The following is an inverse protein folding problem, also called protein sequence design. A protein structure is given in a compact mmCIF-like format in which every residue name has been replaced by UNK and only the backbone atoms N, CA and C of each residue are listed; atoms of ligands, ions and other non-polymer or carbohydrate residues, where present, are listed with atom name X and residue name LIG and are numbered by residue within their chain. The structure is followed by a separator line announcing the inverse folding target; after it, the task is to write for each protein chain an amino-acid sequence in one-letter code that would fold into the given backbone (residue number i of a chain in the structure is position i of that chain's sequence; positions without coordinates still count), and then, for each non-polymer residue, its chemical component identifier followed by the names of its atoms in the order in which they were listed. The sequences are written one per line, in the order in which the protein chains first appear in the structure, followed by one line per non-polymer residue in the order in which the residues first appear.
data_IF_465119105803
#
_entry.id   IF_465119105803
#
_cell.length_a   1.000
_cell.length_b   1.000
_cell.length_c   1.000
_cell.angle_alpha   90.00
_cell.angle_beta   90.00
_cell.angle_gamma   90.00
#
_symmetry.space_group_name_H-M   'P 1'
#
loop_
_entity.id
_entity.type
_entity.pdbx_description
1 polymer ?
#
# COMPACT_ATOMS: atom_id res chain seq x y z
N UNK A 1 -18.82 12.57 -0.38
CA UNK A 1 -18.43 12.49 -1.71
C UNK A 1 -18.94 10.94 -2.00
N UNK A 2 -18.74 10.26 -2.82
CA UNK A 2 -18.56 8.96 -3.26
C UNK A 2 -17.27 8.84 -3.80
N UNK A 3 -16.58 7.34 -3.26
CA UNK A 3 -15.29 7.26 -3.56
C UNK A 3 -15.47 6.45 -4.73
N UNK A 4 -15.19 7.23 -5.76
CA UNK A 4 -14.96 6.53 -7.64
C UNK A 4 -14.06 5.76 -7.51
N UNK A 5 -13.93 4.98 -6.38
CA UNK A 5 -12.98 3.56 -6.81
C UNK A 5 -13.23 2.62 -6.44
N UNK A 6 -13.31 1.32 -6.96
CA UNK A 6 -13.79 0.01 -6.72
C UNK A 6 -12.57 -0.60 -6.44
N UNK A 7 -12.76 -1.43 -5.29
CA UNK A 7 -11.86 -2.41 -4.60
C UNK A 7 -11.49 -3.19 -5.78
N UNK A 8 -11.74 -3.67 -7.16
CA UNK A 8 -10.80 -4.38 -8.00
C UNK A 8 -10.22 -3.56 -8.99
N UNK A 9 -10.18 -2.09 -9.16
CA UNK A 9 -9.34 -1.13 -10.06
C UNK A 9 -7.95 -0.95 -9.69
N UNK A 10 -7.64 -0.74 -8.41
CA UNK A 10 -5.96 -0.53 -7.80
C UNK A 10 -5.19 -1.92 -7.76
N UNK A 11 -6.54 -3.22 -7.67
CA UNK A 11 -5.52 -4.25 -7.76
C UNK A 11 -4.55 -4.43 -8.97
N UNK A 12 -5.01 -3.73 -9.96
CA UNK A 12 -4.37 -4.39 -11.50
C UNK A 12 -3.28 -3.08 -11.25
N UNK A 13 -3.02 -2.16 -10.86
CA UNK A 13 -2.62 -1.02 -10.92
C UNK A 13 -1.05 -1.14 -9.61
N UNK A 14 -1.31 -2.01 -8.77
CA UNK A 14 -0.15 -3.15 -7.54
C UNK A 14 0.21 -3.46 -8.09
N UNK A 15 1.95 -2.80 -7.95
CA UNK A 15 3.12 -3.68 -8.67
C UNK A 15 3.48 -4.37 -7.22
N UNK A 16 3.82 -4.04 -6.51
CA UNK A 16 4.29 -4.35 -5.19
C UNK A 16 3.48 -4.14 -3.41
N UNK A 17 3.74 -4.58 -2.76
CA UNK A 17 3.33 -4.47 -1.38
C UNK A 17 4.38 -4.97 -0.72
N UNK A 18 4.93 -3.75 -0.20
CA UNK A 18 7.01 -3.94 0.88
C UNK A 18 6.31 -4.15 2.56
N UNK A 19 6.15 -4.95 3.16
CA UNK A 19 5.68 -4.94 4.54
C UNK A 19 7.43 -4.43 5.06
N UNK A 20 6.95 -3.51 6.15
CA UNK A 20 7.88 -3.15 7.46
C UNK A 20 9.18 -2.66 6.13
N UNK A 21 9.24 -2.09 5.23
CA UNK A 21 10.04 -1.55 4.38
C UNK A 21 9.77 0.02 3.51
N UNK A 22 10.71 0.74 4.12
CA UNK A 22 10.60 2.36 3.44
C UNK A 22 11.26 2.29 1.91
N UNK A 23 10.40 2.65 1.11
CA UNK A 23 11.07 2.87 -0.29
C UNK A 23 11.60 4.54 -0.17
N UNK A 24 13.09 5.31 0.01
CA UNK A 24 13.67 5.95 -0.16
C UNK A 24 13.56 6.58 -1.60
N UNK A 25 13.34 8.21 -1.54
CA UNK A 25 13.22 8.59 -3.03
C UNK A 25 14.92 8.64 -3.89
N UNK A 26 15.45 8.26 -3.28
CA UNK A 26 16.96 7.91 -4.63
C UNK A 26 16.80 6.51 -4.53
N UNK A 27 15.88 5.68 -4.22
CA UNK A 27 15.56 4.25 -4.80
C UNK A 27 14.36 3.68 -5.65
N UNK A 28 13.53 5.14 -5.70
CA UNK A 28 12.25 4.87 -6.52
C UNK A 28 12.60 4.83 -7.91
N UNK A 29 11.72 4.05 -8.20
CA UNK A 29 11.81 3.72 -9.90
C UNK A 29 10.86 4.39 -10.61
N UNK A 30 11.55 5.20 -11.94
CA UNK A 30 11.18 5.62 -12.78
C UNK A 30 9.62 5.06 -13.56
N UNK A 31 8.79 5.79 -13.37
CA UNK A 31 7.06 5.62 -13.79
C UNK A 31 6.75 4.76 -12.83
N UNK A 32 7.26 4.59 -11.59
CA UNK A 32 6.28 3.80 -10.73
C UNK A 32 5.89 4.86 -9.36
N UNK A 33 5.07 4.82 -8.66
CA UNK A 33 4.16 5.86 -7.99
C UNK A 33 4.47 4.89 -6.30
N UNK A 34 4.81 5.92 -5.47
CA UNK A 34 5.07 4.93 -4.18
C UNK A 34 4.76 5.61 -3.19
N UNK A 35 3.27 4.58 -2.45
CA UNK A 35 3.00 5.27 -1.16
C UNK A 35 3.19 4.61 0.40
N UNK A 36 2.82 5.04 1.33
CA UNK A 36 3.18 4.24 2.77
C UNK A 36 1.93 4.00 3.34
N UNK A 37 1.76 3.09 3.61
CA UNK A 37 0.41 2.18 4.46
C UNK A 37 0.71 2.50 5.96
N UNK A 38 -0.25 2.71 6.47
CA UNK A 38 -0.13 2.74 7.98
C UNK A 38 -1.07 1.78 8.95
N UNK A 39 -0.68 1.25 10.10
CA UNK A 39 -1.36 0.40 10.70
C UNK A 39 -2.31 1.04 11.62
N UNK A 40 -3.23 0.25 12.35
CA UNK A 40 -3.87 0.68 13.53
C UNK A 40 -2.75 1.00 15.06
N UNK A 41 -3.52 1.84 15.94
CA UNK A 41 -2.66 2.04 16.90
C UNK A 41 -2.65 0.41 17.84
N UNK A 42 -3.61 -0.18 17.67
CA UNK A 42 -3.95 -1.48 18.65
C UNK A 42 -4.11 -2.49 17.45
N UNK A 43 -3.33 -2.26 16.31
CA UNK A 43 -3.30 -3.66 15.66
C UNK A 43 -2.04 -3.64 14.52
N UNK A 44 -1.23 -3.79 14.40
CA UNK A 44 -0.23 -3.70 13.65
C UNK A 44 0.06 -4.50 12.79
N UNK A 45 -1.17 -5.78 12.87
CA UNK A 45 -0.74 -6.84 11.93
C UNK A 45 -1.73 -6.22 10.20
N UNK A 46 -1.96 -5.16 10.11
CA UNK A 46 -2.55 -4.90 8.89
C UNK A 46 -2.65 -3.31 8.25
N UNK A 47 -2.38 -3.03 7.26
CA UNK A 47 -2.71 -1.96 7.20
C UNK A 47 -3.80 -1.09 7.11
N UNK A 48 -4.51 -0.02 7.59
CA UNK A 48 -5.80 0.82 7.84
C UNK A 48 -6.06 1.66 6.93
N UNK A 49 -4.83 2.58 6.28
CA UNK A 49 -4.52 3.64 5.24
C UNK A 49 -3.82 3.52 4.66
N UNK A 50 -3.15 4.20 3.20
CA UNK A 50 -2.51 4.94 2.41
C UNK A 50 -2.38 5.94 2.08
N UNK A 51 -1.06 6.63 2.34
CA UNK A 51 -0.91 8.17 2.15
C UNK A 51 0.77 8.43 1.61
N UNK A 52 0.21 9.45 1.25
CA UNK A 52 1.63 9.65 0.36
C UNK A 52 2.97 10.14 1.44
N UNK A 53 2.69 10.03 2.86
CA UNK A 53 3.67 10.05 3.80
C UNK A 53 3.35 9.62 5.48
N UNK A 54 3.66 8.57 5.98
CA UNK A 54 3.59 8.69 7.39
C UNK A 54 5.04 8.46 8.30
N UNK A 55 4.39 9.55 9.21
CA UNK A 55 5.56 9.82 9.88
C UNK A 55 5.22 9.14 11.39
N UNK A 56 4.53 8.22 11.50
CA UNK A 56 4.33 7.80 13.16
C UNK A 56 3.42 6.45 12.63
N UNK A 57 3.67 4.98 13.15
CA UNK A 57 2.58 3.38 12.55
C UNK A 57 2.95 3.69 11.43
N UNK A 58 3.75 3.16 10.97
CA UNK A 58 4.15 2.87 9.40
C UNK A 58 3.90 1.49 9.18
N UNK A 59 3.40 1.17 8.33
CA UNK A 59 3.31 -0.99 8.05
C UNK A 59 4.45 -0.99 7.42
N UNK A 60 4.27 -0.65 5.67
CA UNK A 60 4.61 -0.91 4.63
C UNK A 60 5.22 0.23 3.18
N UNK A 61 5.54 0.15 2.46
CA UNK A 61 5.41 0.78 1.35
C UNK A 61 4.59 0.07 0.20
N UNK A 62 3.63 1.42 -0.44
CA UNK A 62 2.82 0.62 -1.96
C UNK A 62 3.73 0.89 -2.77
N UNK A 63 3.49 -0.11 -4.10
CA UNK A 63 4.05 0.28 -5.07
C UNK A 63 3.32 -0.15 -6.29
N UNK A 64 2.71 1.09 -7.04
CA UNK A 64 1.98 0.79 -8.18
C UNK A 64 2.20 1.46 -9.40
N UNK A 65 1.88 0.62 -10.52
CA UNK A 65 1.88 1.23 -11.63
C UNK A 65 1.36 2.70 -12.35
N UNK A 66 0.23 3.14 -11.73
CA UNK A 66 -0.81 4.32 -12.11
C UNK A 66 -0.45 5.15 -10.84
N UNK A 67 -1.04 6.09 -10.89
CA UNK A 67 -1.11 7.10 -9.62
C UNK A 67 -2.45 6.87 -9.20
N UNK A 68 -2.40 6.43 -7.77
CA UNK A 68 -4.01 6.60 -6.39
C UNK A 68 -4.32 7.77 -6.42
N UNK A 69 -5.74 7.88 -6.52
CA UNK A 69 -6.06 9.22 -5.92
C UNK A 69 -6.63 9.07 -4.75
N UNK A 70 -5.73 9.60 -3.82
CA UNK A 70 -5.65 10.01 -2.72
C UNK A 70 -6.68 10.96 -2.07
N UNK A 71 -7.15 11.54 -2.70
CA UNK A 71 -8.49 13.02 -2.26
C UNK A 71 -7.17 13.85 -1.72
N UNK A 72 -7.60 13.91 0.08
CA UNK A 72 -6.79 14.74 0.70
C UNK A 72 -4.93 14.73 1.02
N UNK A 73 -4.92 13.23 0.19
CA UNK A 73 -3.48 12.56 0.66
C UNK A 73 -3.78 11.39 1.82
N UNK A 74 -4.50 11.25 1.94
CA UNK A 74 -5.51 9.47 2.51
C UNK A 74 -6.26 9.40 1.92
N UNK A 75 -5.92 7.84 1.88
CA UNK A 75 -6.85 6.75 1.30
C UNK A 75 -7.12 5.66 2.81
N UNK A 76 -7.99 6.09 3.22
CA UNK A 76 -9.06 5.18 4.22
C UNK A 76 -9.18 3.63 3.57
N UNK A 77 -8.90 2.78 4.62
CA UNK A 77 -9.09 1.17 4.00
C UNK A 77 -10.33 1.05 4.80
N UNK A 78 -11.14 -0.22 4.11
CA UNK A 78 -12.41 -0.76 4.71
C UNK A 78 -11.10 -1.86 5.48
N UNK A 79 -11.46 -2.90 6.71
CA UNK A 79 -10.61 -4.17 6.65
C UNK A 79 -10.73 -5.12 5.72
N UNK A 80 -11.64 -5.56 5.09
CA UNK A 80 -11.33 -6.47 3.77
C UNK A 80 -10.33 -5.42 2.88
N UNK A 81 -10.07 -4.40 2.65
CA UNK A 81 -8.96 -3.74 1.77
C UNK A 81 -7.76 -3.52 2.11
N UNK A 82 -7.39 -3.89 3.70
CA UNK A 82 -6.44 -3.48 4.43
C UNK A 82 -6.03 -5.59 4.34
N UNK A 83 -6.76 -6.26 4.60
CA UNK A 83 -6.32 -7.60 4.10
C UNK A 83 -6.16 -7.93 2.94
N UNK A 84 -6.96 -7.43 2.04
CA UNK A 84 -6.49 -7.56 0.73
C UNK A 84 -4.82 -7.58 0.43
N UNK A 85 -4.25 -6.08 0.81
CA UNK A 85 -3.31 -5.80 1.12
C UNK A 85 -1.99 -6.56 1.72
N UNK A 86 -2.65 -7.16 2.61
CA UNK A 86 -1.83 -8.24 3.75
C UNK A 86 -1.66 -9.38 2.87
N UNK A 87 -2.24 -9.75 2.10
CA UNK A 87 -2.26 -10.81 1.08
C UNK A 87 -2.33 -10.84 0.35
N UNK A 88 -1.72 -9.45 -0.85
CA UNK A 88 -1.03 -9.23 -1.81
C UNK A 88 0.31 -9.02 -1.29
N UNK A 89 0.68 -8.65 -0.32
CA UNK A 89 2.30 -8.61 0.26
C UNK A 89 3.12 -10.00 0.68
N UNK A 90 2.37 -11.42 1.13
CA UNK A 90 2.65 -12.26 1.59
C UNK A 90 2.45 -12.78 0.24
N UNK A 91 1.65 -12.89 -1.03
CA UNK A 91 1.42 -13.41 -2.17
C UNK A 91 2.60 -13.18 -2.85
N UNK A 92 3.26 -11.76 -3.16
CA UNK A 92 4.21 -11.60 -4.14
C UNK A 92 5.58 -12.15 -3.57
N UNK A 93 5.79 -12.41 -1.72
CA UNK A 93 6.90 -13.10 -1.29
C UNK A 93 7.08 -14.73 -2.11
N UNK A 94 5.75 -15.53 -2.81
CA UNK A 94 6.02 -16.88 -3.13
C UNK A 94 6.50 -16.28 -4.88
N UNK A 95 6.41 -15.14 -5.26
CA UNK A 95 6.68 -15.29 -7.03
C UNK A 95 8.28 -15.42 -6.87
N UNK A 96 8.79 -14.39 -5.75
CA UNK A 96 10.15 -14.44 -5.63
C UNK A 96 11.42 -15.07 -5.84
N UNK A 97 10.55 -16.85 -5.02
CA UNK A 97 12.32 -17.30 -5.03
C UNK A 97 12.34 -16.79 -3.57
N UNK A 98 11.78 -16.66 -2.09
CA UNK A 98 12.46 -16.41 -1.24
C UNK A 98 12.21 -17.92 -0.87
N UNK A 99 13.45 -18.56 -0.01
CA UNK A 99 14.07 -19.76 0.55
C UNK A 99 12.97 -20.72 0.63
#
# INVERSE_FOLDING_TARGET
MPKKFRLKDWKWTIQQVLEDTRVFEPDRKAGLHYYECRHGENDWSQPISIEQSVLVNFWGTLVTTESLNLGDGVLELTRREGEELMFLAHSDVKKRGGP
#
